data_IF_582258016197
#
_entry.id   IF_582258016197
#
_cell.length_a   1.000
_cell.length_b   1.000
_cell.length_c   1.000
_cell.angle_alpha   90.00
_cell.angle_beta   90.00
_cell.angle_gamma   90.00
#
_symmetry.space_group_name_H-M   'P 1'
#
loop_
_entity.id
_entity.type
_entity.pdbx_description
1 polymer ?
#
# COMPACT_ATOMS: atom_id res chain seq x y z
N UNK A 1 0.74 3.87 -16.39
CA UNK A 1 0.39 4.85 -15.55
C UNK A 1 -0.39 4.09 -14.10
N UNK A 2 0.26 3.43 -13.36
CA UNK A 2 -0.96 2.91 -12.27
C UNK A 2 -2.20 3.67 -11.62
N UNK A 3 -3.31 3.55 -12.16
CA UNK A 3 -4.27 4.75 -11.77
C UNK A 3 -4.60 4.87 -10.37
N UNK A 4 -4.10 4.18 -9.59
CA UNK A 4 -4.74 4.44 -8.11
C UNK A 4 -3.99 3.89 -6.92
N UNK A 5 -3.61 4.62 -5.70
CA UNK A 5 -3.12 4.22 -4.67
C UNK A 5 -3.36 2.95 -4.07
N UNK A 6 -4.93 2.51 -4.35
CA UNK A 6 -5.28 1.37 -4.12
C UNK A 6 -4.43 0.22 -5.02
N UNK A 7 -4.47 0.93 -6.01
CA UNK A 7 -3.85 -0.53 -6.85
C UNK A 7 -2.48 -1.06 -6.79
N UNK A 8 -1.85 -0.20 -6.37
CA UNK A 8 -0.25 -0.48 -5.21
C UNK A 8 -0.34 -1.31 -4.25
N UNK A 9 -1.36 -0.68 -3.31
CA UNK A 9 -1.66 -1.78 -2.28
C UNK A 9 -1.98 -3.08 -2.15
N UNK A 10 -3.18 -3.16 -3.22
CA UNK A 10 -3.14 -4.55 -4.11
C UNK A 10 -2.26 -5.45 -4.57
N UNK A 11 -1.34 -4.66 -5.32
CA UNK A 11 -0.25 -5.46 -5.82
C UNK A 11 0.83 -5.89 -4.59
N UNK A 12 1.12 -4.56 -3.64
CA UNK A 12 1.51 -5.21 -2.42
C UNK A 12 0.83 -6.31 -1.65
N UNK A 13 -0.32 -6.16 -1.62
CA UNK A 13 -1.00 -7.49 -0.82
C UNK A 13 -0.90 -9.16 -1.45
N UNK A 14 -0.88 -9.07 -2.86
CA UNK A 14 -1.26 -9.99 -3.46
C UNK A 14 0.68 -10.87 -3.47
N UNK A 15 1.98 -10.01 -3.73
CA UNK A 15 3.17 -10.14 -3.77
C UNK A 15 3.71 -10.64 -1.74
N UNK A 16 2.96 -10.39 -0.87
CA UNK A 16 2.99 -10.84 0.16
C UNK A 16 2.37 -12.04 0.05
N UNK A 17 1.20 -12.16 -0.40
CA UNK A 17 0.15 -13.73 -0.08
C UNK A 17 0.80 -14.95 -1.17
N UNK A 18 1.76 -14.26 -2.18
CA UNK A 18 2.80 -15.00 -2.60
C UNK A 18 4.02 -15.42 -2.20
N UNK A 19 4.14 -15.08 -0.73
CA UNK A 19 5.12 -15.64 0.33
C UNK A 19 6.26 -14.36 0.13
N UNK A 20 6.31 -13.44 -0.37
CA UNK A 20 7.22 -12.50 -0.52
C UNK A 20 7.42 -11.89 1.35
N UNK A 21 8.91 -11.05 1.39
CA UNK A 21 8.44 -10.63 3.25
C UNK A 21 8.28 -9.07 3.01
N UNK A 22 8.04 -8.73 1.96
CA UNK A 22 8.32 -6.93 1.85
C UNK A 22 7.95 -6.71 0.35
N UNK A 23 7.62 -5.56 -0.21
CA UNK A 23 7.55 -5.04 -1.12
C UNK A 23 8.65 -3.63 -1.05
N UNK A 24 8.97 -2.92 -2.28
CA UNK A 24 9.74 -1.60 -2.45
C UNK A 24 8.77 -1.31 -3.67
N UNK A 25 8.30 -0.38 -3.06
CA UNK A 25 7.77 0.74 -4.25
C UNK A 25 8.63 2.09 -4.38
N UNK A 26 9.20 2.19 -5.48
CA UNK A 26 9.68 2.75 -5.84
C UNK A 26 9.16 4.07 -6.34
N UNK A 27 9.27 4.69 -7.59
CA UNK A 27 8.72 6.52 -8.14
C UNK A 27 7.47 6.61 -8.25
N UNK A 28 6.17 5.33 -7.85
CA UNK A 28 5.31 5.64 -7.36
C UNK A 28 4.40 6.42 -5.85
N UNK A 29 5.55 6.32 -5.35
CA UNK A 29 4.84 6.88 -3.84
C UNK A 29 5.18 8.22 -3.76
N UNK A 30 6.15 9.15 -4.78
CA UNK A 30 6.37 10.26 -4.72
C UNK A 30 5.43 10.93 -5.36
N UNK A 31 4.39 10.47 -6.00
CA UNK A 31 3.09 11.07 -7.23
C UNK A 31 1.98 11.00 -6.08
N UNK A 32 2.34 10.93 -5.02
CA UNK A 32 0.71 11.24 -3.90
C UNK A 32 0.29 12.17 -3.04
N UNK A 33 -0.71 12.34 -3.32
CA UNK A 33 -0.92 13.37 -2.37
C UNK A 33 -0.64 13.80 -0.86
N UNK A 34 -0.51 11.91 -0.34
CA UNK A 34 -0.40 12.54 1.19
C UNK A 34 0.81 11.22 1.12
N UNK A 35 2.35 10.98 1.12
CA UNK A 35 2.84 10.14 1.40
C UNK A 35 3.01 9.59 2.54
N UNK A 36 2.47 10.46 3.99
CA UNK A 36 2.21 9.55 5.05
C UNK A 36 1.76 8.32 4.97
N UNK A 37 0.06 8.95 4.49
CA UNK A 37 -0.87 8.06 4.77
C UNK A 37 -0.80 6.74 3.75
N UNK A 38 -0.38 7.02 2.71
CA UNK A 38 0.08 6.08 1.54
C UNK A 38 0.57 5.25 2.03
N UNK A 39 1.84 5.44 3.55
CA UNK A 39 3.16 4.68 4.09
C UNK A 39 2.50 3.81 4.98
N UNK A 40 1.91 4.24 5.66
CA UNK A 40 0.94 3.69 6.81
C UNK A 40 0.54 2.64 6.56
N UNK A 41 -0.85 3.12 5.32
CA UNK A 41 -2.02 2.51 4.46
C UNK A 41 -1.02 0.61 4.20
N UNK A 42 0.37 1.13 3.49
CA UNK A 42 1.45 -0.28 2.83
C UNK A 42 1.85 -0.71 3.83
N UNK A 43 2.49 -0.21 5.33
CA UNK A 43 2.79 -0.50 6.29
C UNK A 43 1.67 -1.97 7.13
N UNK A 44 0.40 -1.20 6.83
CA UNK A 44 -0.88 -1.99 7.50
C UNK A 44 -1.15 -3.03 6.49
N UNK A 45 -0.75 -3.08 5.59
CA UNK A 45 -1.26 -4.41 4.02
C UNK A 45 -0.03 -5.48 4.57
N UNK A 46 1.01 -4.41 4.10
CA UNK A 46 2.30 -5.57 4.36
C UNK A 46 2.85 -6.35 5.90
N UNK A 47 2.48 -5.65 6.82
CA UNK A 47 2.72 -6.25 8.51
C UNK A 47 1.41 -6.53 8.56
N UNK A 48 0.13 -6.10 8.55
CA UNK A 48 -1.15 -7.10 9.75
C UNK A 48 -1.77 -7.58 8.62
N UNK A 49 -1.40 -7.63 6.83
CA UNK A 49 -2.52 -8.13 6.42
C UNK A 49 -3.81 -7.80 6.15
N UNK A 50 -4.16 -6.36 6.24
CA UNK A 50 -5.17 -5.72 5.81
C UNK A 50 -5.64 -5.46 5.16
N UNK A 51 -7.04 -5.51 4.26
CA UNK A 51 -7.43 -5.27 2.98
C UNK A 51 -6.68 -3.34 2.56
N UNK A 52 -6.15 -3.31 1.50
CA UNK A 52 -5.73 -2.33 0.74
C UNK A 52 -6.87 -1.18 0.72
N UNK A 53 -7.83 -1.50 0.90
CA UNK A 53 -9.12 -0.30 0.74
C UNK A 53 -9.34 0.46 1.98
N UNK A 54 -9.44 -0.78 2.65
CA UNK A 54 -9.74 -0.25 4.53
C UNK A 54 -8.75 0.13 5.12
N UNK A 55 -7.13 -0.08 4.65
CA UNK A 55 -5.68 0.66 5.07
C UNK A 55 -5.61 2.19 4.42
N UNK A 56 -6.10 2.18 3.30
CA UNK A 56 -6.35 3.89 3.32
C UNK A 56 -7.19 4.58 3.77
N UNK A 57 -8.62 4.28 3.94
CA UNK A 57 -9.36 4.88 4.76
C UNK A 57 -8.97 5.04 6.01
N UNK A 58 -8.59 4.15 6.91
CA UNK A 58 -8.06 4.21 8.01
C UNK A 58 -6.50 4.97 8.52
N UNK A 59 -5.82 4.80 7.45
CA UNK A 59 -4.58 6.21 7.42
C UNK A 59 -5.12 7.69 7.24
N UNK A 60 -6.59 7.82 7.42
CA UNK A 60 -6.81 9.20 7.18
C UNK A 60 -7.15 9.83 8.56
N UNK A 61 -7.59 8.86 9.45
CA UNK A 61 -8.12 8.87 10.80
C UNK A 61 -7.34 9.60 12.05
#
# INVERSE_FOLDING_TARGET
RMPNQVDSLQLAKQIIDDGARGVVFGRNAIQIDNPQQYQEALSAVVKKGADPQEALNQANS
#
